data_IF_784717735480
#
_entry.id   IF_784717735480
#
_cell.length_a   1.000
_cell.length_b   1.000
_cell.length_c   1.000
_cell.angle_alpha   90.00
_cell.angle_beta   90.00
_cell.angle_gamma   90.00
#
_symmetry.space_group_name_H-M   'P 1'
#
loop_
_entity.id
_entity.type
_entity.pdbx_description
1 polymer ?
#
# COMPACT_ATOMS: atom_id res chain seq x y z
N UNK A 1 -4.35 -10.31 -19.63
CA UNK A 1 -4.02 -10.08 -18.44
C UNK A 1 -3.14 -8.99 -18.20
N UNK A 2 -3.80 -7.40 -17.65
CA UNK A 2 -3.24 -5.93 -17.65
C UNK A 2 -1.93 -6.39 -17.05
N UNK A 3 -0.64 -5.82 -17.11
CA UNK A 3 0.16 -5.88 -15.85
C UNK A 3 0.46 -5.08 -15.02
N UNK A 4 -0.72 -4.67 -14.42
CA UNK A 4 -1.02 -3.68 -13.14
C UNK A 4 -1.83 -4.63 -12.16
N UNK A 5 -2.88 -5.52 -12.63
CA UNK A 5 -3.24 -6.33 -12.14
C UNK A 5 -2.81 -6.52 -10.66
N UNK A 6 -1.58 -7.52 -11.10
CA UNK A 6 -1.31 -7.92 -9.72
C UNK A 6 -0.32 -7.07 -8.49
N UNK A 7 0.00 -5.97 -8.84
CA UNK A 7 0.75 -4.41 -8.30
C UNK A 7 -0.17 -4.10 -7.43
N UNK A 8 -1.96 -3.62 -8.51
CA UNK A 8 -2.91 -3.20 -7.66
C UNK A 8 -3.41 -4.54 -6.62
N UNK A 9 -3.76 -5.69 -6.55
CA UNK A 9 -3.83 -6.64 -5.32
C UNK A 9 -2.69 -6.67 -4.67
N UNK A 10 -1.47 -6.40 -4.67
CA UNK A 10 -0.82 -6.16 -4.10
C UNK A 10 -0.84 -5.01 -2.83
N UNK A 11 -1.34 -4.20 -3.53
CA UNK A 11 -1.32 -2.51 -2.94
C UNK A 11 -2.64 -2.82 -1.92
N UNK A 12 -3.78 -3.47 -2.91
CA UNK A 12 -4.91 -3.72 -1.84
C UNK A 12 -4.50 -4.91 -0.30
N UNK A 13 -4.11 -5.89 -0.34
CA UNK A 13 -3.65 -6.60 0.85
C UNK A 13 -2.60 -6.11 1.44
N UNK A 14 -1.98 -5.38 1.25
CA UNK A 14 -0.84 -4.06 2.00
C UNK A 14 -1.23 -3.42 3.12
N UNK A 15 -2.28 -2.76 2.05
CA UNK A 15 -2.76 -1.27 3.02
C UNK A 15 -4.24 -1.74 2.99
N UNK A 16 -5.49 -2.58 2.93
CA UNK A 16 -6.32 -2.81 4.15
C UNK A 16 -6.66 -4.48 4.37
N UNK A 17 -5.36 -5.41 4.04
CA UNK A 17 -5.56 -6.68 4.63
C UNK A 17 -6.48 -7.40 3.90
N UNK A 18 -6.86 -6.79 2.50
CA UNK A 18 -8.30 -7.27 1.95
C UNK A 18 -7.70 -7.38 0.91
N UNK A 19 -8.28 -8.84 -0.05
CA UNK A 19 -8.24 -8.44 -1.67
C UNK A 19 -8.95 -7.23 -2.47
N UNK A 20 -8.28 -7.07 -3.13
CA UNK A 20 -9.03 -5.91 -4.24
C UNK A 20 -10.53 -6.63 -5.13
N UNK A 21 -12.02 -5.48 -4.23
CA UNK A 21 -12.77 -6.41 -4.85
C UNK A 21 -13.18 -5.65 -6.32
N UNK A 22 -13.95 -6.04 -6.76
CA UNK A 22 -13.69 -6.26 -8.97
C UNK A 22 -14.48 -4.91 -9.48
N UNK A 23 -15.18 -4.30 -8.42
CA UNK A 23 -15.30 -2.84 -9.18
C UNK A 23 -14.02 -1.62 -8.59
N UNK A 24 -13.23 -2.38 -7.41
CA UNK A 24 -12.26 -1.25 -7.10
C UNK A 24 -11.44 -1.51 -7.92
N UNK A 25 -10.60 -2.96 -8.28
CA UNK A 25 -10.19 -3.74 -9.46
C UNK A 25 -10.14 -2.29 -10.92
N UNK A 26 -11.33 -2.82 -11.27
CA UNK A 26 -11.69 -2.27 -12.62
C UNK A 26 -11.58 -0.63 -12.53
N UNK A 27 -12.19 -0.23 -11.62
CA UNK A 27 -11.67 1.15 -11.78
C UNK A 27 -9.88 1.70 -11.36
N UNK A 28 -9.18 1.45 -10.77
CA UNK A 28 -7.75 1.26 -11.01
C UNK A 28 -7.14 0.70 -12.00
N UNK A 29 -7.81 -0.05 -12.67
CA UNK A 29 -7.11 -0.74 -14.35
C UNK A 29 -7.81 0.37 -15.42
N UNK A 30 -8.84 1.32 -15.26
CA UNK A 30 -8.92 2.07 -15.65
C UNK A 30 -8.56 3.53 -15.49
N UNK A 31 -7.88 3.60 -14.36
CA UNK A 31 -7.04 4.83 -13.99
C UNK A 31 -5.54 4.59 -14.42
N UNK A 32 -5.14 3.27 -14.21
CA UNK A 32 -4.29 2.66 -14.89
C UNK A 32 -4.28 2.97 -16.35
N UNK A 33 -5.07 3.31 -17.25
CA UNK A 33 -5.07 3.29 -18.67
C UNK A 33 -4.87 4.75 -18.91
N UNK A 34 -4.75 5.57 -18.04
CA UNK A 34 -4.28 6.81 -18.66
C UNK A 34 -3.06 7.39 -18.83
N UNK A 35 -2.68 8.04 -19.46
CA UNK A 35 -1.21 8.51 -19.60
C UNK A 35 -0.61 8.98 -18.53
N UNK A 36 0.62 8.22 -18.03
CA UNK A 36 1.62 8.96 -17.03
C UNK A 36 0.79 8.17 -15.92
N UNK A 37 -0.27 7.45 -16.12
CA UNK A 37 -0.70 6.89 -14.66
C UNK A 37 0.66 5.92 -13.73
N UNK A 38 0.61 5.67 -12.75
CA UNK A 38 1.99 5.20 -12.21
C UNK A 38 1.00 4.63 -10.79
N UNK A 39 1.72 3.07 -10.27
CA UNK A 39 1.27 2.35 -9.40
C UNK A 39 2.03 3.38 -8.01
N UNK A 40 2.55 4.36 -8.04
CA UNK A 40 3.25 5.60 -7.55
C UNK A 40 1.97 6.54 -7.03
N UNK A 41 0.94 6.86 -7.67
CA UNK A 41 -0.08 7.79 -7.55
C UNK A 41 -1.18 6.96 -7.20
N UNK A 42 -1.51 5.40 -7.69
CA UNK A 42 -2.64 4.78 -6.85
C UNK A 42 -2.32 4.34 -5.45
N UNK A 43 -0.89 4.28 -5.00
CA UNK A 43 -0.27 3.70 -3.89
C UNK A 43 -0.97 5.51 -2.99
N UNK A 44 -0.17 6.81 -2.94
CA UNK A 44 -1.11 7.99 -2.60
C UNK A 44 -2.49 8.05 -2.34
N UNK A 45 -2.65 7.90 -3.37
CA UNK A 45 -4.60 7.56 -3.59
C UNK A 45 -4.80 6.92 -2.36
N UNK A 46 -4.34 5.62 -2.30
CA UNK A 46 -4.76 4.92 -1.15
C UNK A 46 -4.65 5.06 0.40
N UNK A 47 -2.94 6.03 0.61
CA UNK A 47 -2.92 6.54 1.70
C UNK A 47 -4.00 7.78 2.10
N UNK A 48 -4.16 8.04 0.89
CA UNK A 48 -5.34 9.32 1.34
C UNK A 48 -7.12 9.06 1.91
N UNK A 49 -7.63 7.77 1.21
CA UNK A 49 -8.23 6.76 1.70
C UNK A 49 -8.61 6.96 3.72
N UNK A 50 -10.25 7.35 4.15
CA UNK A 50 -10.50 7.17 5.92
C UNK A 50 -10.23 6.20 5.94
N UNK A 51 -9.94 4.84 5.03
CA UNK A 51 -9.79 3.32 5.79
C UNK A 51 -8.07 3.39 6.14
N UNK A 52 -7.58 3.70 5.21
CA UNK A 52 -5.70 3.86 5.55
C UNK A 52 -5.57 4.82 7.27
N UNK A 53 -6.42 5.80 6.30
CA UNK A 53 -5.94 6.41 8.05
C UNK A 53 -6.53 6.11 9.13
N UNK A 54 -8.00 4.87 9.57
CA UNK A 54 -8.40 4.26 10.37
C UNK A 54 -7.22 3.02 10.50
N UNK A 55 -6.77 2.53 9.98
CA UNK A 55 -5.87 1.54 10.17
C UNK A 55 -4.66 1.73 10.50
N UNK A 56 -4.07 3.44 10.13
CA UNK A 56 -2.17 3.30 10.10
C UNK A 56 -2.44 4.49 11.17
N UNK A 57 -3.11 5.57 11.47
CA UNK A 57 -3.38 6.47 12.56
C UNK A 57 -2.51 6.14 13.70
N UNK A 58 -1.73 7.17 13.88
CA UNK A 58 -1.12 6.71 15.12
C UNK A 58 0.37 6.04 15.36
N UNK A 59 0.73 5.31 14.06
CA UNK A 59 1.74 4.52 13.80
C UNK A 59 2.56 5.42 12.90
N UNK A 60 4.19 5.11 13.57
CA UNK A 60 5.16 5.84 13.09
C UNK A 60 5.79 4.65 12.01
N UNK A 61 6.69 5.26 11.72
CA UNK A 61 7.27 4.76 10.11
C UNK A 61 7.25 2.79 10.56
N UNK A 62 8.20 2.61 11.88
CA UNK A 62 8.02 1.27 12.43
C UNK A 62 6.72 0.50 12.09
N UNK A 63 6.45 1.19 12.91
CA UNK A 63 4.42 0.32 13.76
C UNK A 63 4.12 0.54 11.65
N UNK A 64 4.30 1.42 11.28
CA UNK A 64 3.41 1.19 9.15
C UNK A 64 4.03 0.02 8.60
N UNK A 65 5.29 -0.07 8.87
CA UNK A 65 5.97 -1.28 8.17
C UNK A 65 5.42 -2.37 8.69
N UNK A 66 5.71 -2.69 10.35
CA UNK A 66 5.11 -4.12 10.56
C UNK A 66 3.63 -4.44 10.53
N UNK A 67 2.94 -3.34 10.68
CA UNK A 67 1.25 -3.35 9.86
C UNK A 67 1.29 -4.26 8.59
N UNK A 68 1.91 -3.46 7.63
CA UNK A 68 2.22 -4.16 6.51
C UNK A 68 3.04 -5.62 6.23
N UNK A 69 3.71 -5.95 6.97
CA UNK A 69 3.96 -7.26 7.25
C UNK A 69 3.26 -8.24 7.51
N UNK A 70 2.13 -7.66 8.47
CA UNK A 70 1.57 -8.59 9.31
C UNK A 70 -0.21 -8.88 8.36
N UNK A 71 -0.28 -7.42 7.83
CA UNK A 71 -1.23 -8.02 6.68
C UNK A 71 -0.92 -8.94 5.01
N UNK A 72 0.55 -8.95 4.82
CA UNK A 72 1.16 -9.63 3.84
C UNK A 72 1.34 -10.99 3.60
N UNK A 73 2.04 -11.31 4.82
CA UNK A 73 2.77 -12.34 5.10
C UNK A 73 2.37 -13.18 6.69
N UNK A 74 1.18 -12.45 7.53
CA UNK A 74 0.75 -12.93 8.75
C UNK A 74 1.79 -12.97 9.59
N UNK A 75 2.67 -12.10 9.26
CA UNK A 75 4.14 -12.09 10.39
C UNK A 75 4.41 -10.97 10.62
N UNK A 76 5.32 -10.49 11.88
CA UNK A 76 6.06 -8.90 12.07
C UNK A 76 7.34 -9.23 10.99
N UNK A 77 7.55 -7.28 10.70
CA UNK A 77 8.92 -7.82 10.18
C UNK A 77 10.10 -8.42 11.13
N UNK A 78 10.86 -9.12 10.24
CA UNK A 78 12.50 -9.27 10.88
C UNK A 78 12.92 -7.79 10.87
N UNK A 79 13.96 -7.76 12.29
CA UNK A 79 14.44 -6.19 12.28
C UNK A 79 15.13 -5.64 11.50
N UNK A 80 15.70 -6.17 10.21
CA UNK A 80 16.34 -5.81 9.27
C UNK A 80 15.45 -5.13 8.30
N UNK A 81 14.51 -5.67 8.00
CA UNK A 81 13.61 -5.28 7.06
C UNK A 81 12.54 -4.51 7.51
N UNK A 82 12.33 -4.37 8.68
CA UNK A 82 11.38 -2.91 9.79
C UNK A 82 12.54 -2.03 9.51
N UNK A 83 13.86 -1.96 9.59
CA UNK A 83 14.92 -0.72 9.82
C UNK A 83 14.81 -0.21 8.57
N UNK A 84 14.83 -1.32 7.58
CA UNK A 84 15.30 -1.07 5.81
C UNK A 84 13.89 -0.02 4.65
N UNK A 85 12.57 -0.88 5.53
CA UNK A 85 11.44 -0.50 5.14
C UNK A 85 10.91 1.42 6.11
N UNK A 86 11.42 1.27 6.98
CA UNK A 86 11.23 1.99 7.98
C UNK A 86 11.75 3.40 8.00
N UNK A 87 12.89 3.09 7.62
CA UNK A 87 14.00 4.04 6.84
C UNK A 87 13.25 4.70 5.87
N UNK A 88 12.75 4.00 4.77
CA UNK A 88 12.78 4.43 3.32
C UNK A 88 11.10 5.23 3.50
N UNK A 89 9.91 5.06 4.35
CA UNK A 89 9.48 5.45 4.86
C UNK A 89 9.59 6.91 5.92
N UNK A 90 10.11 7.04 6.48
CA UNK A 90 10.68 8.07 6.52
C UNK A 90 11.35 8.68 5.91
N UNK A 91 12.02 8.45 4.89
CA UNK A 91 12.96 9.07 4.34
C UNK A 91 11.84 9.60 2.86
N UNK A 92 10.94 9.19 3.02
CA UNK A 92 9.38 9.91 1.98
C UNK A 92 9.36 10.71 2.53
N UNK A 93 9.44 12.09 2.65
CA UNK A 93 8.67 13.25 2.92
C UNK A 93 7.40 13.12 3.20
N UNK A 94 6.47 13.28 3.89
CA UNK A 94 4.97 13.53 4.00
C UNK A 94 4.71 14.03 3.14
N UNK A 95 3.98 13.96 1.48
CA UNK A 95 3.41 15.19 0.49
C UNK A 95 2.06 15.92 1.24
#
# INVERSE_FOLDING_TARGET
MSIHTAALQQLYVAYFSRPADPGGLAFWEGAMAAPGASIAQVSAEFARQAEYTKQYAGLDAHGTVNRIYHNLFGRAADDAGLRFWGDQLAAKPAM
#
